data_IF_062087743611
#
_entry.id   IF_062087743611
#
_cell.length_a   1.000
_cell.length_b   1.000
_cell.length_c   1.000
_cell.angle_alpha   90.00
_cell.angle_beta   90.00
_cell.angle_gamma   90.00
#
_symmetry.space_group_name_H-M   'P 1'
#
loop_
_entity.id
_entity.type
_entity.pdbx_description
1 polymer ?
#
# COMPACT_ATOMS: atom_id res chain seq x y z
N UNK A 1 -5.96 13.74 -30.31
CA UNK A 1 -6.93 14.12 -29.90
C UNK A 1 -6.99 14.02 -28.79
N UNK A 2 -6.98 15.12 -27.84
CA UNK A 2 -7.01 14.93 -26.22
C UNK A 2 -8.75 15.39 -26.07
N UNK A 3 -9.24 14.74 -25.12
CA UNK A 3 -10.55 15.30 -25.05
C UNK A 3 -11.21 14.67 -23.26
N UNK A 4 -11.50 15.88 -23.31
CA UNK A 4 -11.97 16.14 -22.02
C UNK A 4 -13.13 15.30 -21.14
N UNK A 5 -13.07 14.81 -20.05
CA UNK A 5 -14.59 14.96 -19.70
C UNK A 5 -14.53 14.98 -18.40
N UNK A 6 -15.36 15.97 -17.67
CA UNK A 6 -15.81 16.77 -16.76
C UNK A 6 -16.25 16.37 -15.72
N UNK A 7 -16.08 16.26 -14.56
CA UNK A 7 -17.08 15.35 -13.16
C UNK A 7 -17.07 16.76 -12.29
N UNK A 8 -18.15 17.00 -11.94
CA UNK A 8 -18.29 18.12 -11.01
C UNK A 8 -18.47 17.57 -10.03
N UNK A 9 -17.88 18.20 -8.62
CA UNK A 9 -17.76 17.43 -7.43
C UNK A 9 -17.45 19.28 -6.89
N UNK A 10 -18.29 19.37 -5.71
CA UNK A 10 -19.04 20.63 -5.01
C UNK A 10 -18.06 20.97 -3.53
N UNK A 11 -17.02 21.97 -4.06
CA UNK A 11 -16.25 21.80 -2.45
C UNK A 11 -17.27 23.04 -1.57
N UNK A 12 -16.90 23.30 -0.37
CA UNK A 12 -17.15 23.69 0.66
C UNK A 12 -17.86 25.48 0.27
N UNK A 13 -17.94 25.93 -0.84
CA UNK A 13 -18.24 27.26 -1.48
C UNK A 13 -19.26 27.47 -2.32
N UNK A 14 -19.57 25.84 -2.76
CA UNK A 14 -20.57 25.71 -3.74
C UNK A 14 -20.13 25.96 -5.25
N UNK A 15 -18.93 25.75 -5.53
CA UNK A 15 -18.29 26.08 -6.82
C UNK A 15 -17.90 24.39 -7.07
N UNK A 16 -18.09 24.37 -8.48
CA UNK A 16 -17.64 23.09 -9.02
C UNK A 16 -16.65 22.83 -9.30
N UNK A 17 -15.76 21.71 -8.79
CA UNK A 17 -14.68 21.71 -9.53
C UNK A 17 -14.23 20.70 -10.28
N UNK A 18 -13.87 20.97 -11.35
CA UNK A 18 -14.29 19.55 -12.55
C UNK A 18 -12.64 18.83 -12.23
N UNK A 19 -13.05 17.48 -11.62
CA UNK A 19 -12.36 16.58 -12.03
C UNK A 19 -11.78 15.85 -12.91
N UNK A 20 -10.97 16.56 -13.85
CA UNK A 20 -10.68 15.42 -14.94
C UNK A 20 -10.99 13.91 -14.75
N UNK A 21 -11.64 13.50 -15.91
CA UNK A 21 -11.34 11.61 -15.60
C UNK A 21 -10.35 11.41 -16.21
N UNK A 22 -9.73 10.55 -15.52
CA UNK A 22 -8.43 9.57 -16.81
C UNK A 22 -8.74 8.44 -17.40
N UNK A 23 -8.79 8.66 -18.92
CA UNK A 23 -9.36 7.73 -19.61
C UNK A 23 -8.50 6.38 -19.87
N UNK A 24 -9.22 5.07 -19.74
CA UNK A 24 -7.96 4.38 -19.96
C UNK A 24 -8.71 3.23 -20.73
N UNK A 25 -7.79 3.46 -22.05
CA UNK A 25 -7.61 2.46 -22.98
C UNK A 25 -7.58 0.69 -23.38
N UNK A 26 -8.49 0.20 -24.11
CA UNK A 26 -8.40 -1.37 -24.33
C UNK A 26 -6.99 -1.58 -24.02
N UNK A 27 -5.60 -0.66 -24.96
CA UNK A 27 -4.53 -1.16 -24.77
C UNK A 27 -3.64 -0.75 -23.55
N UNK A 28 -4.30 -0.05 -22.86
CA UNK A 28 -3.41 0.20 -21.25
C UNK A 28 -3.62 -1.16 -20.44
N UNK A 29 -2.65 -0.52 -19.80
CA UNK A 29 -2.14 -1.56 -18.24
C UNK A 29 -1.56 -0.66 -17.44
N UNK A 30 -2.44 -0.97 -15.97
CA UNK A 30 -2.51 -0.23 -14.90
C UNK A 30 -1.98 -0.62 -13.98
N UNK A 31 -0.60 -0.17 -13.39
CA UNK A 31 0.19 -0.01 -12.27
C UNK A 31 -0.39 0.54 -11.06
N UNK A 32 -1.24 0.06 -9.78
CA UNK A 32 -1.42 0.55 -8.79
C UNK A 32 -0.55 0.42 -7.40
N UNK A 33 -0.14 1.67 -7.09
CA UNK A 33 1.13 1.29 -6.06
C UNK A 33 -0.14 2.12 -4.84
N UNK A 34 0.06 1.44 -3.49
CA UNK A 34 -0.82 2.39 -2.50
C UNK A 34 -0.19 1.74 -1.25
N UNK A 35 -0.43 3.52 -0.11
CA UNK A 35 0.37 3.34 0.87
C UNK A 35 -0.34 3.72 1.51
N UNK A 36 0.50 3.51 2.86
CA UNK A 36 -0.97 3.87 4.45
C UNK A 36 -1.88 4.67 3.99
N UNK A 37 -2.00 5.96 3.38
CA UNK A 37 -3.27 6.80 3.01
C UNK A 37 -4.17 6.56 2.55
N UNK A 38 -4.32 5.43 2.06
CA UNK A 38 -5.57 4.37 1.68
C UNK A 38 -6.23 3.89 2.52
N UNK A 39 -5.72 3.49 3.53
CA UNK A 39 -6.32 3.17 4.56
C UNK A 39 -6.76 4.47 6.05
N UNK A 40 -6.53 5.05 5.98
CA UNK A 40 -6.43 5.97 6.90
C UNK A 40 -7.82 6.64 6.86
N UNK A 41 -8.57 6.60 6.01
CA UNK A 41 -10.73 6.51 6.01
C UNK A 41 -10.83 5.16 7.01
N UNK A 42 -10.25 4.40 6.85
CA UNK A 42 -10.32 2.87 7.28
C UNK A 42 -10.36 3.07 8.94
N UNK A 43 -9.65 4.10 9.42
CA UNK A 43 -9.42 4.51 10.48
C UNK A 43 -7.87 3.63 11.39
N UNK A 44 -7.20 3.38 9.84
CA UNK A 44 -6.02 2.93 10.31
C UNK A 44 -5.27 4.24 10.29
N UNK A 45 -3.94 4.07 11.30
CA UNK A 45 -3.05 5.22 12.03
C UNK A 45 -1.80 4.86 10.11
N UNK A 46 -1.84 6.40 9.71
CA UNK A 46 -0.73 6.76 8.59
C UNK A 46 0.64 6.87 9.42
N UNK A 47 1.67 6.01 8.46
CA UNK A 47 3.24 6.38 8.76
C UNK A 47 3.37 7.80 8.41
N UNK A 48 4.24 8.32 9.38
CA UNK A 48 4.50 9.61 9.14
C UNK A 48 6.03 9.68 9.41
N UNK A 49 6.37 10.17 8.07
CA UNK A 49 8.35 10.34 8.28
C UNK A 49 8.64 11.43 8.91
N UNK A 50 7.99 12.50 9.03
CA UNK A 50 8.33 13.49 9.37
C UNK A 50 8.50 13.71 11.27
N UNK A 51 7.90 12.76 11.37
CA UNK A 51 8.55 12.71 13.18
C UNK A 51 8.92 10.93 13.57
N UNK A 52 9.36 10.42 12.73
CA UNK A 52 9.79 9.35 13.13
C UNK A 52 8.97 8.41 13.78
N UNK A 53 7.74 8.37 14.05
CA UNK A 53 6.98 7.63 14.69
C UNK A 53 5.76 7.04 13.64
N UNK A 54 4.96 5.31 14.24
CA UNK A 54 4.23 4.54 14.05
C UNK A 54 3.75 4.41 14.69
N UNK A 55 2.46 4.76 15.10
CA UNK A 55 1.29 4.26 16.02
C UNK A 55 2.15 4.84 17.41
N UNK A 56 2.80 5.98 17.64
CA UNK A 56 3.39 6.32 19.12
C UNK A 56 4.75 5.95 19.50
N UNK A 57 5.14 4.99 18.46
CA UNK A 57 6.51 4.26 18.40
C UNK A 57 7.25 4.57 17.51
N UNK A 58 8.75 4.78 18.10
CA UNK A 58 9.91 4.87 17.57
C UNK A 58 10.20 3.61 15.90
N UNK A 59 10.45 4.12 15.27
CA UNK A 59 10.45 2.47 14.29
C UNK A 59 12.02 2.18 14.74
N UNK A 60 12.52 2.63 14.66
CA UNK A 60 14.16 1.81 15.27
C UNK A 60 13.70 1.12 16.95
N UNK A 61 12.48 1.08 17.52
CA UNK A 61 12.40 -0.03 18.86
C UNK A 61 11.65 -1.10 17.95
N UNK A 62 10.49 -1.00 17.02
CA UNK A 62 9.53 -1.89 16.66
C UNK A 62 9.76 -2.41 15.28
N UNK A 63 10.50 -1.73 14.14
CA UNK A 63 10.40 -2.40 12.88
C UNK A 63 11.85 -2.47 12.81
N UNK A 64 12.47 -2.86 13.20
CA UNK A 64 13.83 -3.16 12.14
C UNK A 64 14.91 -4.32 13.04
N UNK A 65 15.52 -4.98 12.37
CA UNK A 65 15.77 -6.16 12.65
C UNK A 65 16.62 -5.86 13.88
N UNK A 66 17.26 -5.44 14.22
CA UNK A 66 18.45 -4.83 15.66
C UNK A 66 16.76 -4.63 16.44
N UNK A 67 15.89 -4.40 16.21
CA UNK A 67 14.48 -3.95 17.58
C UNK A 67 14.26 -5.31 17.30
N UNK A 68 14.03 -6.07 16.84
CA UNK A 68 13.59 -8.00 17.00
C UNK A 68 14.64 -8.07 17.82
N UNK A 69 15.72 -8.34 17.46
CA UNK A 69 17.24 -8.87 18.16
C UNK A 69 17.04 -8.24 19.83
N UNK A 70 16.58 -7.15 20.10
CA UNK A 70 17.00 -6.48 21.49
C UNK A 70 15.75 -6.17 21.86
N UNK A 71 14.70 -7.00 21.64
CA UNK A 71 13.10 -6.47 22.34
C UNK A 71 12.49 -7.38 21.38
N UNK A 72 12.22 -8.85 21.03
CA UNK A 72 10.94 -9.39 20.40
C UNK A 72 10.11 -9.22 20.99
N UNK A 73 9.86 -9.39 22.13
CA UNK A 73 8.16 -8.81 22.90
C UNK A 73 7.42 -7.63 22.43
N UNK A 74 8.48 -7.03 22.80
CA UNK A 74 7.57 -5.83 22.52
C UNK A 74 7.42 -5.22 20.63
N UNK A 75 8.08 -5.62 19.70
CA UNK A 75 7.83 -5.85 18.69
C UNK A 75 6.38 -6.63 18.34
N UNK A 76 6.03 -8.15 19.11
CA UNK A 76 4.93 -8.53 18.80
C UNK A 76 3.82 -8.05 19.61
N UNK A 77 4.00 -6.93 20.81
CA UNK A 77 3.07 -6.54 20.87
C UNK A 77 2.99 -5.56 20.05
N UNK A 78 3.66 -4.37 19.74
CA UNK A 78 3.20 -3.66 18.40
C UNK A 78 2.37 -4.22 17.29
N UNK A 79 3.08 -5.42 17.02
CA UNK A 79 2.02 -5.63 15.66
C UNK A 79 0.97 -6.66 15.76
N UNK A 80 0.59 -7.10 17.66
CA UNK A 80 -0.60 -7.63 17.76
C UNK A 80 -1.69 -6.31 18.06
N UNK A 81 -1.33 -5.35 18.89
CA UNK A 81 -2.12 -4.25 18.69
C UNK A 81 -2.57 -3.74 17.19
N UNK A 82 -1.56 -3.95 16.06
CA UNK A 82 -2.07 -3.62 14.84
C UNK A 82 -3.12 -4.67 14.35
N UNK A 83 -2.67 -5.66 14.40
CA UNK A 83 -3.60 -6.81 14.15
C UNK A 83 -4.98 -6.57 14.86
N UNK A 84 -4.93 -6.37 15.98
CA UNK A 84 -6.27 -6.19 16.40
C UNK A 84 -7.22 -4.67 15.99
N UNK A 85 -6.34 -3.58 15.99
CA UNK A 85 -6.82 -2.63 15.02
C UNK A 85 -7.38 -3.00 13.63
N UNK A 86 -6.52 -3.90 12.74
CA UNK A 86 -7.11 -3.66 11.48
C UNK A 86 -8.08 -4.98 11.22
N UNK A 87 -8.47 -5.76 11.99
CA UNK A 87 -9.31 -6.80 12.34
C UNK A 87 -10.76 -5.80 12.71
N UNK A 88 -10.85 -4.87 13.31
CA UNK A 88 -11.92 -3.92 13.29
C UNK A 88 -12.41 -2.46 12.25
N UNK A 89 -11.01 -2.54 11.03
CA UNK A 89 -10.97 -1.67 10.42
C UNK A 89 -12.21 -1.93 8.92
N UNK A 90 -12.56 -1.48 8.12
CA UNK A 90 -13.21 -2.21 6.77
C UNK A 90 -12.81 -1.37 5.75
N UNK A 91 -12.94 -2.12 4.75
CA UNK A 91 -12.53 -1.22 3.51
C UNK A 91 -13.22 -0.08 3.32
N UNK A 92 -12.71 0.94 2.71
CA UNK A 92 -13.27 2.17 2.62
C UNK A 92 -13.78 2.60 1.23
N UNK A 93 -14.47 3.28 0.67
CA UNK A 93 -14.45 3.56 -0.63
C UNK A 93 -13.53 3.77 -2.02
N UNK A 94 -12.13 3.73 -1.72
CA UNK A 94 -10.85 3.68 -2.48
C UNK A 94 -10.67 2.36 -2.97
N UNK A 95 -10.49 1.66 -1.72
CA UNK A 95 -10.26 0.03 -1.67
C UNK A 95 -11.30 -0.58 -2.29
N UNK A 96 -12.83 -0.50 -2.68
CA UNK A 96 -13.39 -1.09 -3.46
C UNK A 96 -13.43 -0.14 -4.58
N UNK A 97 -13.35 0.88 -5.21
CA UNK A 97 -12.61 1.61 -6.57
C UNK A 97 -11.75 0.65 -7.63
N UNK A 98 -10.94 0.25 -6.44
CA UNK A 98 -9.49 -0.28 -6.80
C UNK A 98 -10.45 -1.70 -7.21
N UNK A 99 -10.87 -2.27 -6.46
CA UNK A 99 -11.16 -3.54 -6.80
C UNK A 99 -12.11 -3.91 -8.03
N UNK A 100 -13.03 -2.89 -8.05
CA UNK A 100 -14.00 -2.51 -9.33
C UNK A 100 -13.08 -2.28 -10.71
N UNK A 101 -12.09 -2.00 -10.34
CA UNK A 101 -11.03 -1.56 -11.65
C UNK A 101 -10.42 -2.90 -11.95
N UNK A 102 -10.20 -3.25 -11.00
CA UNK A 102 -9.15 -4.60 -11.63
C UNK A 102 -10.28 -5.54 -12.08
N UNK A 103 -11.81 -5.55 -11.58
CA UNK A 103 -12.53 -6.47 -12.34
C UNK A 103 -12.62 -6.03 -13.91
N UNK A 104 -12.58 -4.76 -14.22
CA UNK A 104 -12.91 -4.43 -15.23
C UNK A 104 -11.70 -4.67 -16.35
N UNK A 105 -10.59 -4.44 -15.63
CA UNK A 105 -9.23 -4.74 -16.68
C UNK A 105 -8.72 -5.75 -16.35
N UNK A 106 -9.02 -6.57 -15.39
CA UNK A 106 -8.86 -8.43 -15.73
C UNK A 106 -6.53 -7.88 -15.51
N UNK A 107 -6.94 -9.01 -16.73
CA UNK A 107 -5.33 -9.14 -16.62
C UNK A 107 -4.19 -7.85 -17.13
N UNK A 108 -4.93 -6.82 -17.55
CA UNK A 108 -3.90 -5.52 -17.19
C UNK A 108 -4.06 -4.70 -15.98
N UNK A 109 -4.33 -5.48 -15.46
CA UNK A 109 -4.30 -4.53 -13.85
C UNK A 109 -3.12 -5.17 -12.99
N UNK A 110 -2.52 -4.32 -12.27
CA UNK A 110 -1.37 -5.23 -10.87
C UNK A 110 -1.25 -3.77 -10.22
N UNK A 111 -1.74 -4.25 -8.91
CA UNK A 111 -1.82 -3.64 -7.38
C UNK A 111 -0.40 -3.84 -7.06
N UNK A 112 0.30 -3.02 -6.36
CA UNK A 112 1.31 -3.13 -5.26
C UNK A 112 0.84 -2.51 -4.11
N UNK A 113 1.03 -2.71 -2.92
CA UNK A 113 0.73 -2.47 -1.71
C UNK A 113 2.16 -2.26 -0.75
N UNK A 114 2.27 -0.99 -0.27
CA UNK A 114 3.14 -0.75 0.98
C UNK A 114 2.26 -1.33 2.17
N UNK A 115 1.19 -1.12 2.17
CA UNK A 115 0.51 -1.61 3.42
C UNK A 115 0.63 -3.07 3.83
N UNK A 116 0.31 -3.01 4.87
CA UNK A 116 0.39 -4.80 5.73
C UNK A 116 -0.72 -5.35 5.99
N UNK A 117 -2.25 -4.19 5.96
CA UNK A 117 -3.22 -4.84 6.59
C UNK A 117 -3.83 -5.58 5.11
N UNK A 118 -4.95 -6.04 5.15
CA UNK A 118 -5.07 -7.17 4.07
C UNK A 118 -7.43 -6.20 3.43
N UNK A 119 -6.98 -4.88 3.52
CA UNK A 119 -8.39 -4.16 3.43
C UNK A 119 -8.63 -4.81 1.63
N UNK A 120 -7.47 -4.34 1.60
CA UNK A 120 -7.79 -4.58 -0.06
C UNK A 120 -8.23 -6.03 -0.58
N UNK A 121 -7.46 -7.27 -0.49
CA UNK A 121 -8.37 -8.38 -0.34
C UNK A 121 -9.93 -8.56 0.27
N UNK A 122 -9.91 -8.03 0.92
CA UNK A 122 -11.44 -8.00 1.99
C UNK A 122 -12.66 -6.82 1.11
N UNK A 123 -11.71 -6.27 -0.03
CA UNK A 123 -12.19 -5.34 -0.72
C UNK A 123 -13.01 -5.97 -2.30
N UNK A 124 -12.06 -6.98 -2.58
CA UNK A 124 -12.09 -7.71 -3.60
C UNK A 124 -10.84 -8.22 -4.46
N UNK A 125 -10.12 -7.16 -4.47
CA UNK A 125 -8.57 -6.87 -4.91
C UNK A 125 -7.98 -8.70 -5.21
N UNK A 126 -7.81 -9.56 -5.91
CA UNK A 126 -6.95 -10.28 -6.29
C UNK A 126 -5.07 -10.40 -6.65
N UNK A 127 -5.57 -9.54 -7.82
CA UNK A 127 -3.54 -9.63 -8.47
C UNK A 127 -2.92 -8.31 -7.60
N UNK A 128 -2.77 -8.74 -6.56
CA UNK A 128 -2.15 -7.88 -5.60
C UNK A 128 -0.82 -8.41 -5.50
N UNK A 129 0.21 -7.47 -4.90
CA UNK A 129 1.23 -7.89 -3.72
C UNK A 129 1.78 -6.82 -2.62
N UNK A 130 1.89 -7.46 -1.52
CA UNK A 130 2.04 -6.88 -0.30
C UNK A 130 3.61 -6.71 0.09
N UNK A 131 4.64 -5.64 -0.66
CA UNK A 131 6.03 -5.43 -0.52
C UNK A 131 6.47 -5.13 0.22
N UNK A 132 5.67 -4.94 1.46
CA UNK A 132 6.02 -4.78 3.11
C UNK A 132 5.83 -6.37 3.93
N UNK A 133 5.15 -7.05 3.17
CA UNK A 133 5.11 -8.04 4.41
C UNK A 133 2.78 -7.93 4.52
N UNK A 134 3.16 -9.18 5.68
CA UNK A 134 1.63 -8.94 5.89
C UNK A 134 1.16 -9.21 7.31
N UNK A 135 0.67 -8.22 7.84
CA UNK A 135 -0.04 -8.36 9.15
C UNK A 135 -0.52 -10.25 9.48
N UNK A 136 -1.40 -10.63 8.77
CA UNK A 136 -1.98 -11.71 8.88
C UNK A 136 -1.18 -12.81 8.64
N UNK A 137 0.03 -12.83 8.76
CA UNK A 137 1.23 -13.45 8.33
C UNK A 137 2.40 -13.68 9.71
N UNK A 138 3.15 -14.82 9.71
CA UNK A 138 4.42 -14.98 10.59
C UNK A 138 5.25 -16.27 9.89
N UNK A 139 6.46 -15.72 10.17
CA UNK A 139 7.38 -16.60 9.34
C UNK A 139 8.52 -16.73 10.09
N UNK A 140 9.52 -17.85 10.34
CA UNK A 140 10.54 -17.63 10.94
C UNK A 140 11.45 -16.87 10.82
N UNK A 141 12.45 -16.28 11.60
CA UNK A 141 13.30 -15.61 12.01
C UNK A 141 14.91 -16.24 11.22
N UNK A 142 14.92 -17.55 11.05
CA UNK A 142 15.89 -18.39 10.75
C UNK A 142 16.39 -17.88 9.00
N UNK A 143 15.17 -17.75 8.36
CA UNK A 143 14.96 -17.61 6.76
C UNK A 143 14.76 -19.40 6.38
N UNK A 144 14.45 -20.03 7.44
CA UNK A 144 15.00 -21.40 6.80
C UNK A 144 14.14 -22.36 6.16
N UNK A 145 13.77 -21.13 4.62
CA UNK A 145 13.38 -21.51 3.48
C UNK A 145 11.27 -22.03 3.30
N UNK A 146 11.45 -21.87 4.47
CA UNK A 146 9.66 -22.45 4.84
C UNK A 146 8.69 -21.32 4.40
N UNK A 147 7.97 -20.97 3.90
CA UNK A 147 6.97 -20.23 3.60
C UNK A 147 6.37 -19.58 4.75
N UNK A 148 5.75 -18.00 4.73
CA UNK A 148 5.44 -17.83 6.05
C UNK A 148 3.99 -17.96 6.32
N UNK A 149 3.06 -18.67 7.12
CA UNK A 149 1.82 -19.15 8.23
C UNK A 149 0.90 -17.93 8.08
N UNK A 150 -0.33 -18.32 8.25
CA UNK A 150 -1.52 -17.67 8.31
C UNK A 150 -1.12 -17.99 9.84
N UNK A 151 -1.10 -16.71 10.35
CA UNK A 151 -1.23 -16.18 11.65
C UNK A 151 -2.05 -14.57 11.89
N UNK A 152 -3.37 -15.14 12.45
CA UNK A 152 -3.70 -13.74 12.66
C UNK A 152 -4.19 -13.73 14.16
N UNK A 153 -2.90 -14.62 15.17
CA UNK A 153 -3.39 -14.40 16.58
C UNK A 153 -2.97 -13.02 17.37
N UNK A 154 -3.62 -12.45 18.05
CA UNK A 154 -2.96 -11.21 18.61
C UNK A 154 -2.45 -12.01 20.10
N UNK A 155 -1.25 -11.97 20.46
CA UNK A 155 -0.51 -12.11 21.47
C UNK A 155 -0.40 -11.27 22.51
N UNK A 156 -0.39 -11.41 23.74
CA UNK A 156 0.21 -10.84 25.07
C UNK A 156 1.22 -10.77 25.06
N UNK A 157 1.89 -11.98 25.16
CA UNK A 157 3.49 -12.73 25.76
C UNK A 157 3.90 -13.25 24.46
N UNK A 158 5.45 -12.91 24.83
CA UNK A 158 5.87 -13.57 24.10
C UNK A 158 6.62 -15.08 24.01
N UNK A 159 6.08 -15.75 24.91
CA UNK A 159 5.74 -17.35 25.35
C UNK A 159 4.17 -17.73 24.80
N UNK A 160 3.85 -17.00 24.22
CA UNK A 160 2.52 -17.71 23.16
C UNK A 160 3.14 -17.64 21.97
N UNK A 161 4.28 -17.23 21.60
CA UNK A 161 4.63 -16.98 20.07
C UNK A 161 4.80 -18.61 20.44
N UNK A 162 4.44 -19.37 18.92
CA UNK A 162 5.42 -20.07 18.71
C UNK A 162 6.57 -20.58 17.90
N UNK A 163 7.16 -21.66 17.37
CA UNK A 163 8.56 -21.87 16.97
C UNK A 163 8.34 -22.61 16.26
N UNK A 164 9.20 -22.02 14.86
CA UNK A 164 9.43 -23.00 13.50
C UNK A 164 10.16 -24.44 14.50
N UNK A 165 9.23 -25.25 13.35
CA UNK A 165 10.20 -26.94 13.43
C UNK A 165 11.37 -26.55 13.02
N UNK A 166 12.35 -25.72 12.37
CA UNK A 166 13.93 -25.81 12.92
C UNK A 166 14.32 -25.21 13.85
N UNK A 167 13.40 -25.07 15.05
CA UNK A 167 13.70 -24.19 16.28
C UNK A 167 13.78 -22.79 16.62
N UNK A 168 14.00 -21.85 15.11
CA UNK A 168 13.82 -20.94 14.83
C UNK A 168 12.35 -19.82 15.76
N UNK A 169 12.70 -18.93 16.51
CA UNK A 169 11.42 -17.87 16.59
C UNK A 169 10.48 -17.90 15.08
N UNK A 170 9.30 -17.39 15.66
CA UNK A 170 8.19 -17.14 14.47
C UNK A 170 8.44 -15.33 15.02
N UNK A 171 8.51 -14.58 13.68
CA UNK A 171 8.60 -13.26 13.87
C UNK A 171 7.66 -12.68 13.16
N UNK A 172 6.61 -11.57 12.98
CA UNK A 172 5.91 -11.34 12.10
C UNK A 172 5.97 -10.85 10.45
N UNK A 173 5.18 -11.60 9.92
CA UNK A 173 5.71 -11.49 7.93
C UNK A 173 5.69 -10.25 7.59
N UNK A 174 6.85 -9.11 8.29
CA UNK A 174 6.75 -7.46 7.60
C UNK A 174 8.43 -7.87 7.51
N UNK A 175 8.17 -6.89 6.06
CA UNK A 175 9.69 -6.27 5.89
C UNK A 175 10.18 -5.06 7.10
N UNK A 176 11.27 -5.32 7.77
CA UNK A 176 11.81 -4.17 8.71
C UNK A 176 12.38 -3.06 7.74
N UNK A 177 12.30 -2.35 8.29
CA UNK A 177 13.44 -1.30 7.72
C UNK A 177 14.46 -1.53 7.63
N UNK A 178 15.85 -1.60 6.44
CA UNK A 178 17.29 -2.20 5.67
C UNK A 178 16.80 -3.62 5.47
N UNK A 179 15.64 -3.96 5.64
CA UNK A 179 15.07 -5.47 4.81
C UNK A 179 15.34 -4.84 3.20
N UNK A 180 15.08 -6.26 2.09
CA UNK A 180 14.56 -6.30 1.11
C UNK A 180 13.19 -6.35 0.90
N UNK A 181 12.49 -5.40 0.10
CA UNK A 181 11.17 -5.80 0.38
C UNK A 181 10.94 -6.96 -1.08
N UNK A 182 9.44 -7.56 -0.89
CA UNK A 182 9.23 -8.98 -1.00
C UNK A 182 8.96 -8.30 -2.60
N UNK A 183 9.01 -9.63 -3.57
CA UNK A 183 8.44 -9.76 -5.11
C UNK A 183 8.91 -8.54 -5.70
N UNK A 184 10.10 -7.91 -5.43
CA UNK A 184 11.02 -6.59 -6.21
C UNK A 184 11.25 -7.16 -7.82
N UNK A 185 11.46 -8.45 -8.13
CA UNK A 185 11.18 -8.45 -9.64
C UNK A 185 10.32 -8.94 -10.22
N UNK A 186 8.60 -9.25 -9.73
CA UNK A 186 7.84 -9.27 -9.94
C UNK A 186 7.15 -7.63 -10.59
N UNK A 187 7.23 -6.79 -9.16
CA UNK A 187 6.97 -5.60 -8.99
C UNK A 187 7.59 -4.81 -10.36
N UNK A 188 8.82 -4.63 -10.66
CA UNK A 188 9.78 -4.36 -11.79
C UNK A 188 9.44 -4.69 -13.12
N UNK A 189 8.67 -6.33 -13.38
CA UNK A 189 8.31 -6.68 -14.34
C UNK A 189 7.09 -6.22 -14.93
N UNK A 190 5.93 -5.74 -13.81
CA UNK A 190 4.81 -5.37 -13.78
C UNK A 190 4.88 -3.35 -14.14
N UNK A 191 5.60 -2.73 -13.17
CA UNK A 191 5.98 -1.46 -13.96
C UNK A 191 6.38 -1.84 -15.35
N UNK A 192 7.41 -2.06 -15.85
CA UNK A 192 7.85 -1.74 -17.07
C UNK A 192 6.96 -2.24 -18.25
N UNK A 193 5.74 -2.49 -17.46
CA UNK A 193 4.71 -3.48 -18.96
C UNK A 193 3.76 -1.84 -18.68
N UNK A 194 3.67 -1.27 -17.61
CA UNK A 194 2.66 -0.23 -17.48
C UNK A 194 2.47 0.58 -18.64
N UNK A 195 1.52 1.05 -18.64
CA UNK A 195 1.32 2.56 -19.32
C UNK A 195 0.70 3.94 -19.03
N UNK A 196 -0.16 2.91 -17.53
CA UNK A 196 -0.46 4.07 -16.46
C UNK A 196 -0.12 3.44 -15.39
N UNK A 197 0.79 4.43 -14.10
CA UNK A 197 1.21 4.29 -13.09
C UNK A 197 0.43 5.17 -12.19
N UNK A 198 -0.88 4.72 -11.20
CA UNK A 198 -1.28 5.53 -10.44
C UNK A 198 -0.39 4.80 -8.42
N UNK A 199 -0.53 5.82 -8.34
CA UNK A 199 0.32 6.12 -7.01
C UNK A 199 -0.97 6.55 -5.84
N UNK A 200 -1.15 6.13 -4.78
CA UNK A 200 -2.67 6.74 -3.90
C UNK A 200 -1.44 6.18 -2.12
N UNK A 201 -2.17 7.67 -1.69
CA UNK A 201 -1.93 7.58 0.04
C UNK A 201 -0.42 7.05 0.44
N UNK A 202 0.52 7.63 -0.35
CA UNK A 202 2.20 7.62 -0.33
C UNK A 202 2.87 8.72 0.01
N UNK A 203 3.70 8.80 1.16
CA UNK A 203 4.57 10.19 0.96
C UNK A 203 5.52 10.34 0.08
N UNK A 204 5.58 9.49 -0.41
CA UNK A 204 6.73 9.73 -2.00
C UNK A 204 8.83 9.24 -0.67
N UNK A 205 8.45 9.36 0.19
CA UNK A 205 9.66 9.23 1.06
C UNK A 205 10.38 8.12 1.44
N UNK A 206 9.50 6.71 1.32
CA UNK A 206 9.98 5.13 1.39
C UNK A 206 10.86 4.55 0.27
N UNK A 207 12.09 4.38 -0.11
CA UNK A 207 12.29 3.79 -1.05
C UNK A 207 12.30 2.47 -0.50
N UNK A 208 12.61 1.70 -1.48
CA UNK A 208 12.53 1.81 -2.76
C UNK A 208 11.28 1.82 -3.59
N UNK A 209 9.97 1.92 -2.90
CA UNK A 209 8.62 2.80 -3.83
C UNK A 209 8.76 4.06 -4.02
N UNK A 210 9.13 4.87 -3.30
CA UNK A 210 9.52 6.50 -3.76
C UNK A 210 10.26 6.37 -5.36
N UNK A 211 10.86 5.90 -5.64
CA UNK A 211 11.35 5.57 -7.04
C UNK A 211 10.65 4.87 -7.97
N UNK A 212 9.30 4.02 -7.59
CA UNK A 212 9.11 3.58 -8.70
C UNK A 212 8.09 4.29 -9.76
N UNK A 213 7.48 5.55 -9.35
CA UNK A 213 7.39 6.63 -10.27
C UNK A 213 8.19 6.91 -11.07
N UNK A 214 9.40 6.81 -11.26
CA UNK A 214 10.48 7.55 -11.89
C UNK A 214 10.58 5.93 -12.72
N UNK A 215 10.69 4.67 -12.57
CA UNK A 215 10.98 3.55 -13.60
C UNK A 215 9.66 3.43 -14.58
N UNK A 216 8.77 3.86 -14.01
CA UNK A 216 7.02 4.04 -14.82
C UNK A 216 7.45 4.85 -15.81
N UNK A 217 8.04 6.04 -15.83
CA UNK A 217 8.06 6.99 -16.53
C UNK A 217 9.23 6.87 -17.36
N UNK A 218 10.43 6.08 -16.87
CA UNK A 218 11.64 5.41 -18.10
C UNK A 218 10.78 4.58 -19.12
N UNK A 219 10.10 3.27 -17.99
CA UNK A 219 8.94 2.71 -19.46
C UNK A 219 7.84 3.86 -20.17
N UNK A 220 8.00 4.51 -20.11
CA UNK A 220 6.74 5.59 -20.98
C UNK A 220 5.51 5.89 -20.43
N UNK A 221 5.22 5.13 -19.42
CA UNK A 221 3.86 5.29 -18.29
C UNK A 221 3.75 6.67 -18.11
N UNK A 222 2.31 7.35 -18.23
CA UNK A 222 1.44 8.02 -17.28
C UNK A 222 1.41 8.04 -15.80
N UNK A 223 1.59 8.90 -15.19
CA UNK A 223 2.15 9.16 -13.63
C UNK A 223 0.58 9.88 -12.75
N UNK A 224 0.46 9.46 -12.37
CA UNK A 224 -1.19 10.18 -10.95
C UNK A 224 -0.47 9.44 -9.76
N UNK A 225 -0.87 10.82 -8.94
CA UNK A 225 -0.95 10.66 -7.82
C UNK A 225 -2.18 10.73 -7.21
N UNK A 226 -2.16 10.60 -6.39
CA UNK A 226 -3.87 10.73 -5.33
C UNK A 226 -3.34 10.71 -4.26
N UNK A 227 -3.78 11.96 -3.31
CA UNK A 227 -3.76 12.10 -2.04
C UNK A 227 -3.96 13.30 -1.45
N UNK A 228 -4.47 14.39 -0.33
CA UNK A 228 -4.55 14.98 0.48
C UNK A 228 -3.62 16.25 0.15
N UNK A 229 -2.24 15.64 0.50
CA UNK A 229 -1.25 16.35 0.30
C UNK A 229 -0.07 15.95 -1.18
N UNK A 230 0.65 16.72 -1.46
CA UNK A 230 1.38 16.55 -2.55
C UNK A 230 2.60 15.78 -1.91
N UNK A 231 2.81 14.53 -2.85
CA UNK A 231 4.02 13.89 -2.00
C UNK A 231 5.41 14.60 -2.64
N UNK A 232 6.67 14.28 -1.87
CA UNK A 232 7.70 14.71 -1.61
C UNK A 232 8.55 14.94 -3.31
N UNK A 233 8.47 14.12 -4.00
CA UNK A 233 9.00 14.02 -5.16
C UNK A 233 7.24 14.20 -6.54
N UNK A 234 6.49 14.91 -5.86
CA UNK A 234 5.52 14.71 -6.82
C UNK A 234 5.78 15.68 -8.36
N UNK A 235 7.40 16.42 -8.56
CA UNK A 235 7.16 16.63 -9.70
C UNK A 235 7.52 15.10 -10.65
N UNK A 236 7.57 14.26 -10.23
CA UNK A 236 7.75 12.91 -10.97
C UNK A 236 6.55 12.25 -11.33
N UNK A 237 5.55 13.25 -11.32
CA UNK A 237 4.12 12.95 -11.23
C UNK A 237 3.39 14.02 -12.97
N UNK A 238 2.86 13.11 -13.94
CA UNK A 238 1.96 14.05 -14.83
C UNK A 238 0.69 14.68 -14.53
N UNK A 239 0.25 14.38 -13.35
CA UNK A 239 -0.96 14.57 -13.01
C UNK A 239 -0.74 14.01 -11.36
N UNK A 240 -1.34 15.43 -10.53
CA UNK A 240 -1.43 15.27 -9.09
C UNK A 240 -2.92 15.77 -8.69
N UNK A 241 -3.59 14.75 -8.18
CA UNK A 241 -4.70 14.62 -7.97
C UNK A 241 -4.93 14.95 -6.52
N UNK A 242 -5.56 16.12 -5.65
CA UNK A 242 -5.59 16.10 -4.47
C UNK A 242 -7.04 16.11 -3.93
N UNK A 243 -6.86 15.29 -3.13
CA UNK A 243 -8.16 15.00 -2.07
C UNK A 243 -7.98 13.49 -1.14
N UNK A 244 -8.80 13.46 -0.55
CA UNK A 244 -8.80 11.95 0.07
C UNK A 244 -9.12 10.40 -0.39
N UNK A 245 -8.38 9.87 -0.52
CA UNK A 245 -8.63 8.24 -1.42
C UNK A 245 -10.06 7.99 -1.98
N UNK A 246 -11.06 7.90 -1.28
CA UNK A 246 -12.14 7.06 -1.04
C UNK A 246 -12.91 8.65 -1.77
N UNK A 247 -12.83 9.67 -1.97
CA UNK A 247 -13.43 10.52 -2.16
C UNK A 247 -13.34 10.69 -3.96
N UNK A 248 -12.01 10.60 -4.53
CA UNK A 248 -11.13 10.54 -5.34
C UNK A 248 -11.69 9.72 -6.58
N UNK A 249 -11.05 8.18 -5.97
CA UNK A 249 -10.61 7.04 -6.75
C UNK A 249 -12.49 6.74 -7.15
N UNK A 250 -13.55 6.41 -6.62
CA UNK A 250 -15.02 6.42 -6.89
C UNK A 250 -14.96 7.13 -8.74
N UNK A 251 -14.43 8.34 -9.09
CA UNK A 251 -14.90 8.45 -10.24
C UNK A 251 -13.66 8.92 -10.79
N UNK A 252 -12.48 8.72 -10.69
CA UNK A 252 -11.11 8.88 -11.21
C UNK A 252 -11.20 8.63 -12.57
N UNK A 253 -11.24 7.33 -12.78
CA UNK A 253 -11.54 6.32 -14.13
C UNK A 253 -12.56 6.08 -14.99
N UNK A 254 -11.88 6.07 -16.04
CA UNK A 254 -13.26 5.64 -17.59
C UNK A 254 -12.55 4.63 -17.89
N UNK A 255 -13.13 3.55 -17.80
CA UNK A 255 -12.34 2.82 -18.79
C UNK A 255 -13.12 2.36 -20.08
N UNK A 256 -12.69 2.60 -21.39
CA UNK A 256 -13.41 2.94 -22.63
C UNK A 256 -13.25 1.22 -23.31
#
# INVERSE_FOLDING_TARGET
MWLDLTFNSINADGLFTHMSTISISPADRVFVLTGAGISAESGLPTFRASDGLWAGHRIEDVCTPEAWERNPALVWEFYSARREACAKAEPNAAHRALADLEQQLGDRFFLCTQNVDDLHERAGSVRLVHMHGELAKARCENECGRAPVKDTKVYRSLDEVGHCVCGGRLRPHIVFFGEIPLEMDRIQKEINKASLMVVVGTSGSVYPAAGFVQWARQAGARTVYVGPEAPLNASAFTHVVSGKAGEVLPGLFRVD
#
